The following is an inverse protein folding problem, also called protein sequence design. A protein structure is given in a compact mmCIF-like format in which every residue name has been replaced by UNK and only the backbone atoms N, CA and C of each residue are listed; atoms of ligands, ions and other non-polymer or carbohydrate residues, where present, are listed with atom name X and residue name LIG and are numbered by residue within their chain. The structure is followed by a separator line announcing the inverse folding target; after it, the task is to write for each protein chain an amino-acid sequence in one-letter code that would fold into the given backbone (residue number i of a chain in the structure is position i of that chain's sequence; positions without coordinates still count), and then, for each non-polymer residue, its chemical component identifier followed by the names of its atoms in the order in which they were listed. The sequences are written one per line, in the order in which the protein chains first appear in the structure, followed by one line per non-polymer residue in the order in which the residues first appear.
data_IF_609417227924
#
_entry.id   IF_609417227924
#
_cell.length_a   1.000
_cell.length_b   1.000
_cell.length_c   1.000
_cell.angle_alpha   90.00
_cell.angle_beta   90.00
_cell.angle_gamma   90.00
#
_symmetry.space_group_name_H-M   'P 1'
#
loop_
_entity.id
_entity.type
_entity.pdbx_description
1 polymer ?
#
# COMPACT_ATOMS: atom_id res chain seq x y z
N UNK A 1 -14.49 -60.03 -70.46
CA UNK A 1 -13.37 -59.69 -70.35
C UNK A 1 -13.09 -58.20 -69.43
N UNK A 2 -12.17 -58.39 -68.76
CA UNK A 2 -11.47 -57.12 -68.32
C UNK A 2 -12.03 -55.85 -67.99
N UNK A 3 -12.30 -55.68 -66.89
CA UNK A 3 -11.06 -55.36 -65.75
C UNK A 3 -11.80 -54.15 -64.96
N UNK A 4 -11.47 -54.66 -63.57
CA UNK A 4 -11.19 -53.36 -62.45
C UNK A 4 -10.01 -52.17 -62.65
N UNK A 5 -9.92 -51.40 -61.79
CA UNK A 5 -10.43 -50.12 -61.14
C UNK A 5 -10.30 -48.77 -60.87
N UNK A 6 -10.69 -47.87 -60.48
CA UNK A 6 -10.77 -46.67 -60.16
C UNK A 6 -10.84 -45.83 -59.10
N UNK A 7 -10.62 -45.83 -57.87
CA UNK A 7 -10.53 -44.78 -56.65
C UNK A 7 -11.84 -44.58 -56.10
N UNK A 8 -12.31 -44.45 -54.80
CA UNK A 8 -13.26 -44.35 -54.24
C UNK A 8 -12.54 -43.11 -53.10
N UNK A 9 -12.76 -41.69 -53.12
CA UNK A 9 -12.71 -40.72 -51.94
C UNK A 9 -13.86 -40.83 -51.05
N UNK A 10 -13.18 -41.45 -49.93
CA UNK A 10 -14.04 -41.14 -48.42
C UNK A 10 -14.15 -40.18 -48.29
N UNK A 11 -14.86 -39.15 -48.11
CA UNK A 11 -14.95 -38.01 -47.50
C UNK A 11 -14.96 -38.36 -45.76
N UNK A 12 -13.74 -38.55 -45.12
CA UNK A 12 -13.48 -38.49 -43.76
C UNK A 12 -14.30 -37.19 -42.69
N UNK A 13 -15.32 -37.41 -42.88
CA UNK A 13 -16.08 -36.26 -41.13
C UNK A 13 -15.45 -35.50 -40.29
N UNK A 14 -14.16 -34.89 -39.99
CA UNK A 14 -13.73 -34.27 -38.91
C UNK A 14 -14.44 -34.09 -38.23
N UNK A 15 -14.05 -34.84 -36.97
CA UNK A 15 -14.61 -35.09 -35.44
C UNK A 15 -14.46 -33.53 -35.40
N UNK A 16 -16.17 -32.77 -34.98
CA UNK A 16 -16.47 -31.00 -34.21
C UNK A 16 -15.99 -31.24 -32.92
N UNK A 17 -14.36 -31.18 -32.53
CA UNK A 17 -14.82 -31.15 -30.80
C UNK A 17 -15.23 -29.29 -30.68
N UNK A 18 -16.44 -29.59 -30.46
CA UNK A 18 -17.23 -28.71 -29.30
C UNK A 18 -16.36 -28.34 -28.09
N UNK A 19 -15.61 -27.68 -28.65
CA UNK A 19 -15.19 -27.25 -26.76
C UNK A 19 -16.40 -26.28 -26.32
N UNK A 20 -17.23 -27.00 -25.26
CA UNK A 20 -18.17 -26.60 -24.54
C UNK A 20 -17.37 -25.66 -23.62
N UNK A 21 -16.99 -24.72 -23.70
CA UNK A 21 -16.72 -23.51 -22.40
C UNK A 21 -17.97 -23.57 -21.59
N UNK A 22 -18.23 -24.95 -20.61
CA UNK A 22 -19.03 -24.40 -19.83
C UNK A 22 -18.80 -22.89 -18.86
N UNK A 23 -19.19 -22.02 -19.62
CA UNK A 23 -18.79 -20.78 -18.66
C UNK A 23 -19.49 -21.13 -17.34
N UNK A 24 -19.18 -21.46 -16.54
CA UNK A 24 -19.99 -21.61 -14.55
C UNK A 24 -19.55 -19.73 -14.45
N UNK A 25 -21.09 -19.83 -15.08
CA UNK A 25 -21.63 -18.30 -14.15
C UNK A 25 -21.83 -18.32 -12.70
N UNK A 26 -20.63 -18.15 -12.03
CA UNK A 26 -20.86 -18.37 -10.65
C UNK A 26 -21.64 -16.65 -10.77
N UNK A 27 -22.96 -17.44 -9.81
CA UNK A 27 -23.61 -16.44 -9.72
C UNK A 27 -23.18 -15.63 -8.76
N UNK A 28 -23.12 -14.04 -8.77
CA UNK A 28 -22.35 -12.94 -7.44
C UNK A 28 -23.71 -13.85 -6.23
N UNK A 29 -22.00 -13.40 -5.44
CA UNK A 29 -22.54 -13.75 -4.19
C UNK A 29 -23.98 -12.87 -3.50
N UNK A 30 -24.93 -13.47 -2.64
CA UNK A 30 -25.64 -12.70 -2.39
C UNK A 30 -25.60 -11.43 -1.30
N UNK A 31 -25.70 -10.59 -1.42
CA UNK A 31 -25.39 -9.32 -0.75
C UNK A 31 -25.40 -9.79 0.96
N UNK A 32 -25.28 -9.56 1.97
CA UNK A 32 -25.10 -10.40 3.38
C UNK A 32 -25.34 -9.09 4.38
N UNK A 33 -25.30 -8.13 3.85
CA UNK A 33 -24.42 -6.62 5.04
C UNK A 33 -25.39 -5.88 4.61
N UNK A 34 -26.09 -5.49 3.70
CA UNK A 34 -26.89 -4.40 2.85
C UNK A 34 -28.09 -4.41 3.19
N UNK A 35 -29.01 -6.14 4.72
CA UNK A 35 -30.14 -5.64 5.22
C UNK A 35 -30.06 -4.24 5.90
N UNK A 36 -31.50 -3.57 5.92
CA UNK A 36 -31.84 -2.66 6.71
C UNK A 36 -31.17 -2.09 8.31
N UNK A 37 -30.80 -3.37 8.88
CA UNK A 37 -30.31 -3.47 10.24
C UNK A 37 -28.86 -3.03 10.58
N UNK A 38 -28.40 -3.32 9.35
CA UNK A 38 -26.60 -2.57 9.11
C UNK A 38 -27.26 -1.18 8.62
N UNK A 39 -27.99 -0.70 8.30
CA UNK A 39 -27.70 1.17 8.22
C UNK A 39 -27.56 1.77 9.40
N UNK A 40 -28.10 1.28 10.66
CA UNK A 40 -27.23 1.82 11.58
C UNK A 40 -26.32 1.92 11.86
N UNK A 41 -25.74 0.87 11.69
CA UNK A 41 -24.22 0.28 12.06
C UNK A 41 -23.24 1.59 10.95
N UNK A 42 -23.62 1.76 9.71
CA UNK A 42 -23.38 2.22 8.53
C UNK A 42 -23.02 3.74 9.35
N UNK A 43 -24.31 4.14 9.19
CA UNK A 43 -24.38 5.61 9.98
C UNK A 43 -23.84 6.18 11.13
N UNK A 44 -23.56 4.95 11.95
CA UNK A 44 -22.43 5.37 13.17
C UNK A 44 -21.31 5.14 12.79
N UNK A 45 -20.76 4.53 12.17
CA UNK A 45 -19.61 4.46 11.35
C UNK A 45 -19.02 5.82 10.75
N UNK A 46 -19.80 5.98 9.73
CA UNK A 46 -19.88 7.59 8.82
C UNK A 46 -19.60 8.68 9.91
N UNK A 47 -20.61 8.56 11.16
CA UNK A 47 -20.24 9.54 12.45
C UNK A 47 -19.12 9.24 12.98
N UNK A 48 -18.89 8.26 13.35
CA UNK A 48 -17.31 8.29 13.95
C UNK A 48 -16.32 8.31 13.10
N UNK A 49 -16.11 8.10 11.79
CA UNK A 49 -15.12 8.87 10.87
C UNK A 49 -15.01 10.11 10.07
N UNK A 50 -16.67 10.64 10.78
CA UNK A 50 -16.27 12.39 10.55
C UNK A 50 -15.88 13.17 11.69
N UNK A 51 -16.29 12.35 12.69
CA UNK A 51 -15.30 12.35 14.25
C UNK A 51 -13.69 12.07 14.24
N UNK A 52 -13.40 11.02 13.77
CA UNK A 52 -12.57 10.96 13.30
C UNK A 52 -11.47 12.05 12.78
N UNK A 53 -11.89 12.40 11.74
CA UNK A 53 -11.62 13.69 10.89
C UNK A 53 -11.45 15.11 11.43
N UNK A 54 -12.34 15.78 11.95
CA UNK A 54 -12.91 16.51 12.63
C UNK A 54 -11.68 17.26 13.35
N UNK A 55 -10.42 16.70 14.15
CA UNK A 55 -9.31 17.23 14.87
C UNK A 55 -8.32 17.45 13.86
N UNK A 56 -8.57 17.35 12.29
CA UNK A 56 -7.19 17.27 11.09
C UNK A 56 -7.82 18.42 10.12
N UNK A 57 -9.05 19.15 10.94
CA UNK A 57 -9.46 19.96 10.04
C UNK A 57 -9.82 21.61 10.67
N UNK A 58 -9.90 21.78 11.80
CA UNK A 58 -10.18 22.56 12.95
C UNK A 58 -9.23 22.25 13.39
N UNK A 59 -8.97 23.54 14.08
CA UNK A 59 -7.52 23.58 15.46
C UNK A 59 -8.53 23.73 16.95
N UNK A 60 -8.12 24.05 18.00
CA UNK A 60 -8.63 24.59 19.10
C UNK A 60 -9.28 25.90 19.44
N UNK A 61 -9.56 26.46 18.00
CA UNK A 61 -10.54 27.64 17.80
C UNK A 61 -11.46 27.47 16.44
N UNK A 62 -12.11 28.25 16.56
CA UNK A 62 -12.76 27.82 14.73
C UNK A 62 -11.36 28.56 13.58
N UNK A 63 -10.87 28.12 13.61
CA UNK A 63 -9.52 28.39 12.63
C UNK A 63 -9.32 26.75 11.72
N UNK A 64 -9.13 27.12 10.87
CA UNK A 64 -8.86 25.65 9.98
C UNK A 64 -7.26 24.96 10.84
N UNK A 65 -7.48 23.90 10.82
CA UNK A 65 -5.90 23.20 11.63
C UNK A 65 -5.09 23.40 9.77
N UNK A 66 -3.39 23.56 10.65
CA UNK A 66 -2.25 23.83 9.55
C UNK A 66 -1.67 22.72 9.54
N UNK A 67 -1.70 21.71 8.14
CA UNK A 67 -1.11 20.93 7.76
C UNK A 67 -0.27 20.77 6.87
N UNK A 68 1.03 20.69 7.65
CA UNK A 68 2.46 21.52 6.96
C UNK A 68 2.82 21.31 5.41
N UNK A 69 2.84 19.55 5.38
CA UNK A 69 3.03 18.89 4.03
C UNK A 69 2.28 19.38 2.75
N UNK A 70 0.86 19.75 3.08
CA UNK A 70 -0.11 20.68 2.37
C UNK A 70 1.02 21.80 1.65
N UNK A 71 1.12 22.45 2.05
CA UNK A 71 2.05 23.89 2.30
C UNK A 71 3.17 23.78 1.49
N UNK A 72 3.90 22.48 2.28
CA UNK A 72 5.31 22.40 0.96
C UNK A 72 4.63 22.12 -0.20
N UNK A 73 3.53 21.29 -0.46
CA UNK A 73 3.65 20.47 -1.55
C UNK A 73 2.96 21.69 -2.20
N UNK A 74 2.08 23.00 -1.87
CA UNK A 74 1.78 24.09 -2.43
C UNK A 74 2.86 25.10 -2.74
N UNK A 75 4.50 25.12 -1.73
CA UNK A 75 5.59 26.29 -1.85
C UNK A 75 6.27 25.63 -3.13
N UNK A 76 6.44 24.31 -3.24
CA UNK A 76 7.05 23.75 -4.64
C UNK A 76 6.43 23.85 -5.32
N UNK A 77 5.09 23.97 -5.86
CA UNK A 77 4.05 24.15 -7.12
C UNK A 77 4.77 25.44 -7.04
N UNK A 78 3.91 26.56 -6.39
CA UNK A 78 4.41 27.97 -6.68
C UNK A 78 5.80 28.16 -7.42
N UNK A 79 6.58 27.79 -6.79
CA UNK A 79 8.33 27.96 -6.91
C UNK A 79 8.40 27.26 -8.75
N UNK A 80 7.83 25.87 -8.66
CA UNK A 80 7.83 25.61 -9.73
C UNK A 80 6.94 26.97 -11.03
N UNK A 81 6.05 27.34 -10.98
CA UNK A 81 5.16 27.91 -11.90
C UNK A 81 6.25 29.38 -11.89
N UNK A 82 6.87 29.85 -10.50
CA UNK A 82 7.61 30.76 -11.20
C UNK A 82 9.00 30.31 -11.80
N UNK A 83 9.34 29.17 -12.40
CA UNK A 83 10.36 28.76 -12.40
C UNK A 83 11.67 28.94 -11.94
N UNK A 84 11.42 28.27 -11.05
CA UNK A 84 12.69 28.56 -9.90
C UNK A 84 13.08 27.25 -9.95
N UNK A 85 14.56 26.51 -9.40
CA UNK A 85 14.58 25.56 -9.04
C UNK A 85 14.55 24.52 -7.47
N UNK A 86 13.69 23.69 -7.81
CA UNK A 86 13.00 23.42 -6.37
C UNK A 86 13.91 23.16 -5.40
N UNK A 87 14.76 22.66 -5.56
CA UNK A 87 15.71 22.10 -4.32
C UNK A 87 17.17 23.18 -4.10
N UNK A 88 17.34 24.24 -4.52
CA UNK A 88 18.16 25.19 -3.92
C UNK A 88 18.05 25.89 -2.98
N UNK A 89 16.59 25.94 -2.36
CA UNK A 89 16.62 26.65 -1.57
C UNK A 89 15.13 25.59 -0.28
N UNK A 90 15.21 26.34 0.59
CA UNK A 90 13.98 25.88 2.02
C UNK A 90 12.74 26.69 1.67
N UNK A 91 11.52 25.54 2.33
CA UNK A 91 10.57 26.75 1.84
C UNK A 91 10.19 26.83 3.58
N UNK A 92 9.99 28.16 3.82
CA UNK A 92 9.28 28.79 5.17
C UNK A 92 7.82 27.96 5.46
N UNK A 93 7.80 27.28 6.48
CA UNK A 93 6.36 26.67 6.62
C UNK A 93 6.03 26.31 7.52
N UNK A 94 5.05 26.63 8.67
CA UNK A 94 4.65 26.43 9.64
C UNK A 94 5.54 26.63 10.81
N UNK A 95 6.41 27.75 10.43
CA UNK A 95 7.67 28.44 11.51
C UNK A 95 8.87 27.72 11.24
N UNK A 96 8.98 26.75 10.58
CA UNK A 96 10.14 26.01 10.15
C UNK A 96 10.96 26.11 8.76
N UNK A 97 11.85 25.71 8.37
CA UNK A 97 12.40 25.84 7.05
C UNK A 97 12.42 23.96 6.25
N UNK A 98 11.88 23.35 5.53
CA UNK A 98 11.56 22.22 5.09
C UNK A 98 12.31 22.77 3.20
N UNK A 99 12.71 21.68 3.28
CA UNK A 99 12.90 21.11 1.53
C UNK A 99 11.67 20.65 1.24
N UNK A 100 11.69 20.92 -0.36
CA UNK A 100 10.73 20.14 -1.45
C UNK A 100 11.70 18.61 -1.42
N UNK A 101 11.14 17.51 -0.88
CA UNK A 101 12.05 15.78 -1.17
C UNK A 101 11.21 15.11 -2.54
N UNK A 102 10.77 15.87 -3.17
CA UNK A 102 10.04 14.90 -3.87
C UNK A 102 10.29 15.26 -5.38
N UNK A 103 10.29 14.06 -6.33
CA UNK A 103 11.11 14.26 -7.74
C UNK A 103 10.07 15.40 -8.59
N UNK A 104 10.52 16.30 -9.26
CA UNK A 104 10.47 17.34 -10.18
C UNK A 104 8.56 16.65 -10.56
N UNK A 105 8.17 15.26 -10.98
CA UNK A 105 6.88 15.30 -11.64
C UNK A 105 5.59 16.18 -10.12
N UNK A 106 6.09 15.54 -9.07
CA UNK A 106 5.40 15.67 -7.72
C UNK A 106 4.56 17.70 -7.69
N UNK A 107 5.89 18.34 -7.88
CA UNK A 107 5.49 19.87 -8.21
C UNK A 107 5.04 20.26 -8.94
N UNK A 108 4.70 19.36 -10.18
CA UNK A 108 3.62 19.23 -11.53
C UNK A 108 2.01 19.27 -11.21
N UNK A 109 2.51 18.17 -10.36
CA UNK A 109 0.78 17.40 -9.97
C UNK A 109 0.27 18.50 -8.85
N UNK A 110 1.09 18.96 -7.74
CA UNK A 110 0.36 19.26 -6.73
C UNK A 110 0.30 21.04 -6.86
N UNK A 111 0.19 21.78 -8.82
CA UNK A 111 0.01 22.70 -8.73
C UNK A 111 -2.03 22.55 -8.47
N UNK A 112 -2.62 22.34 -8.79
CA UNK A 112 -4.15 22.31 -8.24
C UNK A 112 -4.08 22.49 -6.58
N UNK A 113 -3.11 22.27 -6.06
CA UNK A 113 -3.33 22.60 -4.31
C UNK A 113 -2.92 24.39 -4.45
N UNK A 114 -1.81 24.62 -4.71
CA UNK A 114 -1.43 25.91 -4.81
C UNK A 114 -2.13 26.87 -5.41
N UNK A 115 -3.33 26.44 -6.43
CA UNK A 115 -4.39 27.21 -7.06
C UNK A 115 -5.18 27.49 -6.31
N UNK A 116 -5.79 27.40 -5.55
CA UNK A 116 -7.28 26.90 -4.36
C UNK A 116 -6.70 27.65 -3.50
N UNK A 117 -7.48 27.90 -2.49
CA UNK A 117 -7.23 28.53 -0.94
C UNK A 117 -6.65 27.07 -0.17
N UNK A 118 -6.23 27.58 0.91
CA UNK A 118 -5.19 26.69 1.70
C UNK A 118 -6.44 25.92 2.25
N UNK A 119 -7.81 26.64 2.94
CA UNK A 119 -8.55 25.45 3.31
C UNK A 119 -9.50 24.54 2.50
N UNK A 120 -9.56 25.19 1.04
CA UNK A 120 -10.27 24.21 0.34
C UNK A 120 -9.28 22.70 -0.14
N UNK A 121 -7.78 23.28 -0.46
CA UNK A 121 -6.96 22.32 -0.51
C UNK A 121 -6.63 21.48 0.66
N UNK A 122 -6.75 21.86 2.21
CA UNK A 122 -6.95 20.82 3.35
C UNK A 122 -8.08 20.12 3.43
N UNK A 123 -9.59 20.81 3.27
CA UNK A 123 -10.64 19.98 3.31
C UNK A 123 -10.45 18.51 2.03
N UNK A 124 -10.43 19.05 0.95
CA UNK A 124 -10.13 18.37 -0.68
C UNK A 124 -9.50 17.51 -0.05
N UNK A 125 -8.00 17.35 0.27
CA UNK A 125 -6.87 16.48 0.44
C UNK A 125 -7.10 15.51 1.39
N UNK A 126 -8.13 16.01 3.03
CA UNK A 126 -8.49 15.05 3.94
C UNK A 126 -9.75 14.34 3.61
N UNK A 127 -10.50 15.05 2.64
CA UNK A 127 -11.58 14.00 2.56
C UNK A 127 -11.39 12.67 1.10
N UNK A 128 -10.31 13.36 0.33
CA UNK A 128 -9.97 12.56 -0.44
C UNK A 128 -8.75 11.48 0.14
N UNK A 129 -8.11 11.57 1.30
CA UNK A 129 -7.35 10.33 1.84
C UNK A 129 -8.23 9.44 2.38
N UNK A 130 -9.72 10.18 3.03
CA UNK A 130 -10.63 9.04 4.16
C UNK A 130 -11.34 8.25 2.56
N UNK A 131 -11.45 8.82 1.79
CA UNK A 131 -12.20 8.17 0.24
C UNK A 131 -11.26 7.15 -0.01
N UNK A 132 -9.90 7.29 -0.63
CA UNK A 132 -9.20 6.02 -0.78
C UNK A 132 -8.69 5.66 0.32
N UNK A 133 -8.75 5.88 1.42
CA UNK A 133 -8.77 4.83 2.60
C UNK A 133 -9.66 3.68 2.81
N UNK A 134 -10.67 4.43 2.77
CA UNK A 134 -12.22 3.44 2.69
C UNK A 134 -11.98 2.45 0.84
N UNK A 135 -11.58 2.85 -0.14
CA UNK A 135 -11.54 2.10 -1.35
C UNK A 135 -10.20 1.05 -1.00
N UNK A 136 -8.91 1.30 -0.49
CA UNK A 136 -7.88 0.65 -0.05
C UNK A 136 -8.90 -1.23 0.53
N UNK A 137 -9.39 -0.55 1.72
CA UNK A 137 -10.21 -1.24 2.61
C UNK A 137 -10.73 -2.14 1.76
N UNK A 138 -11.46 -1.92 0.90
CA UNK A 138 -12.59 -2.78 0.28
C UNK A 138 -12.51 -3.46 -0.95
N UNK A 139 -10.70 -2.81 -1.22
CA UNK A 139 -10.38 -3.59 -2.45
C UNK A 139 -9.61 -5.15 -1.83
N UNK A 140 -8.93 -4.66 -0.54
CA UNK A 140 -8.05 -5.98 0.66
C UNK A 140 -9.07 -7.08 0.91
N UNK A 141 -10.46 -6.32 1.23
CA UNK A 141 -11.35 -7.29 1.91
C UNK A 141 -12.40 -8.33 0.79
N UNK A 142 -11.93 -7.15 -0.76
CA UNK A 142 -12.55 -8.55 -2.07
C UNK A 142 -11.82 -9.45 -1.90
N UNK A 143 -10.51 -9.27 -1.91
CA UNK A 143 -9.57 -10.53 -2.34
C UNK A 143 -8.89 -11.58 -0.96
N UNK A 144 -9.04 -10.91 0.43
CA UNK A 144 -9.47 -12.09 1.79
C UNK A 144 -10.89 -12.64 1.84
N UNK A 145 -11.80 -12.04 1.36
CA UNK A 145 -13.11 -12.47 1.51
C UNK A 145 -13.79 -12.81 0.54
N UNK A 146 -13.44 -13.75 -0.69
CA UNK A 146 -13.90 -14.14 -1.62
C UNK A 146 -15.10 -14.45 -1.93
N UNK A 147 -15.88 -14.86 -0.66
CA UNK A 147 -16.87 -15.62 -0.80
C UNK A 147 -18.13 -14.48 -0.59
N UNK A 148 -18.06 -13.37 -0.07
CA UNK A 148 -18.78 -12.19 0.27
C UNK A 148 -19.04 -11.29 -1.22
N UNK A 149 -20.14 -10.63 -1.71
CA UNK A 149 -20.77 -10.23 -2.18
C UNK A 149 -19.88 -8.37 -2.56
N UNK A 150 -19.80 -7.86 -3.67
CA UNK A 150 -18.44 -6.83 -3.64
C UNK A 150 -19.20 -5.50 -2.74
N UNK A 151 -20.98 -5.40 -2.89
CA UNK A 151 -21.52 -4.35 -1.54
C UNK A 151 -21.01 -4.63 0.06
N UNK A 152 -21.10 -6.05 0.10
CA UNK A 152 -20.53 -6.35 1.48
C UNK A 152 -19.36 -5.86 1.79
N UNK A 153 -17.86 -6.07 1.05
CA UNK A 153 -16.97 -5.35 1.39
C UNK A 153 -17.21 -3.95 1.27
N UNK A 154 -17.39 -3.20 0.57
CA UNK A 154 -18.24 -2.05 0.74
C UNK A 154 -18.39 -1.24 2.28
N UNK A 155 -19.57 -2.25 2.26
CA UNK A 155 -20.01 -1.78 4.43
C UNK A 155 -19.10 -2.59 5.17
N UNK A 156 -18.50 -3.19 4.74
CA UNK A 156 -17.23 -3.50 5.85
C UNK A 156 -15.91 -2.58 5.81
N UNK A 157 -15.85 -2.03 4.97
CA UNK A 157 -14.84 -1.12 5.25
C UNK A 157 -15.60 0.18 5.73
N UNK A 158 -16.64 0.35 5.52
CA UNK A 158 -16.82 1.38 6.02
C UNK A 158 -17.03 1.15 7.43
N UNK A 159 -17.68 0.14 7.88
CA UNK A 159 -17.00 -0.16 9.31
C UNK A 159 -15.69 0.04 9.80
N UNK A 160 -14.91 -0.41 9.32
CA UNK A 160 -13.40 -0.49 9.55
C UNK A 160 -12.89 1.00 9.51
N UNK A 161 -13.42 1.97 8.57
CA UNK A 161 -12.89 3.07 7.88
C UNK A 161 -12.68 4.06 9.57
N UNK A 162 -13.64 4.16 10.61
CA UNK A 162 -13.06 4.98 11.76
C UNK A 162 -11.83 4.47 12.44
N UNK A 163 -11.68 3.42 12.79
CA UNK A 163 -10.67 2.81 12.89
C UNK A 163 -9.22 3.02 13.07
N UNK A 164 -9.17 2.34 11.08
CA UNK A 164 -8.43 2.76 10.01
C UNK A 164 -7.80 4.41 10.65
N UNK A 165 -8.97 5.48 10.22
CA UNK A 165 -8.31 6.96 10.26
C UNK A 165 -7.77 7.30 12.00
N UNK A 166 -8.05 6.53 12.72
CA UNK A 166 -7.40 6.85 13.91
C UNK A 166 -6.31 6.26 14.36
N UNK A 167 -5.79 5.15 13.71
CA UNK A 167 -4.39 4.58 13.39
C UNK A 167 -3.47 5.43 13.24
N UNK A 168 -2.40 5.37 13.76
CA UNK A 168 -1.49 6.14 13.70
C UNK A 168 -0.76 6.45 12.24
N UNK A 169 -0.57 6.04 11.33
CA UNK A 169 0.39 5.74 10.75
C UNK A 169 -0.99 7.25 8.80
N UNK A 170 -2.31 6.85 9.44
CA UNK A 170 -3.32 7.55 8.79
C UNK A 170 -3.33 8.51 9.22
N UNK A 171 -3.49 8.62 10.83
CA UNK A 171 -3.53 9.91 11.51
C UNK A 171 -2.58 10.89 11.45
N UNK A 172 -1.45 10.45 11.40
CA UNK A 172 -0.32 10.58 11.31
C UNK A 172 -0.48 11.81 9.00
N UNK A 173 -0.78 10.44 8.43
CA UNK A 173 -0.66 11.01 7.29
C UNK A 173 -1.74 12.18 6.65
N UNK A 174 -3.00 12.30 7.70
CA UNK A 174 -3.61 13.27 8.12
C UNK A 174 -3.56 14.70 8.74
N UNK A 175 -2.55 14.62 9.44
CA UNK A 175 -2.14 15.42 10.63
C UNK A 175 -1.22 16.47 9.77
N UNK A 176 -0.35 15.61 8.76
CA UNK A 176 0.82 16.59 7.87
C UNK A 176 0.07 16.54 6.51
N UNK A 177 -0.85 15.99 6.15
CA UNK A 177 -1.57 15.97 4.85
C UNK A 177 -1.20 15.31 3.96
N UNK A 178 -0.45 13.86 3.85
CA UNK A 178 0.64 13.88 3.42
C UNK A 178 0.00 12.66 2.28
N UNK A 179 0.66 12.49 1.22
CA UNK A 179 0.13 11.54 -0.09
C UNK A 179 -0.08 10.16 -0.20
N UNK A 180 0.48 9.58 1.09
CA UNK A 180 1.16 8.15 1.27
C UNK A 180 -0.48 7.36 0.88
N UNK A 181 -1.41 7.73 0.94
CA UNK A 181 -2.60 6.96 0.96
C UNK A 181 -3.03 7.15 -0.72
N UNK A 182 -2.43 7.98 -1.12
CA UNK A 182 -3.14 8.39 -2.83
C UNK A 182 -2.20 7.34 -3.36
N UNK A 183 -0.83 7.24 -2.87
CA UNK A 183 0.25 6.25 -3.38
C UNK A 183 -0.39 4.46 -3.31
N UNK A 184 -0.73 4.47 -2.27
CA UNK A 184 -0.92 3.01 -1.74
C UNK A 184 -2.48 2.83 -3.05
N UNK A 185 -3.17 3.68 -3.11
CA UNK A 185 -4.71 3.34 -3.81
C UNK A 185 -4.07 3.30 -5.20
N UNK A 186 -2.78 3.69 -5.83
CA UNK A 186 -2.62 3.80 -7.16
C UNK A 186 -1.84 2.31 -7.72
N UNK A 187 -1.18 2.27 -6.43
CA UNK A 187 -0.40 0.83 -6.40
C UNK A 187 -1.56 -0.55 -6.01
N UNK A 188 -2.82 -0.09 -5.28
CA UNK A 188 -3.65 -1.17 -5.37
C UNK A 188 -4.41 -1.48 -6.40
N UNK A 189 -4.42 -0.59 -7.12
CA UNK A 189 -5.21 0.12 -8.34
C UNK A 189 -4.71 -0.78 -9.43
N UNK A 190 -3.59 -1.04 -9.61
CA UNK A 190 -2.67 -1.36 -10.64
C UNK A 190 -2.59 -3.19 -10.34
N UNK A 191 -2.72 -3.16 -9.48
CA UNK A 191 -2.17 -4.54 -8.97
C UNK A 191 -3.37 -5.42 -8.56
N UNK A 192 -4.34 -5.09 -8.14
CA UNK A 192 -5.55 -5.93 -7.72
C UNK A 192 -6.81 -5.59 -8.30
N UNK A 193 -7.24 -4.15 -9.06
CA UNK A 193 -8.57 -4.23 -9.38
C UNK A 193 -8.73 -5.16 -10.85
N UNK A 194 -9.63 -6.01 -10.79
CA UNK A 194 -10.20 -7.24 -11.69
C UNK A 194 -9.76 -6.84 -12.92
N UNK A 195 -10.53 -5.32 -13.39
CA UNK A 195 -10.47 -5.18 -14.89
C UNK A 195 -10.42 -3.43 -14.73
N UNK A 196 -8.36 -3.61 -14.85
CA UNK A 196 -7.66 -2.52 -15.17
C UNK A 196 -7.98 -1.37 -16.39
N UNK A 197 -7.92 -0.05 -15.93
CA UNK A 197 -8.57 0.68 -17.32
C UNK A 197 -6.87 1.02 -18.12
N UNK A 198 -5.99 0.71 -17.24
CA UNK A 198 -4.79 1.22 -17.99
C UNK A 198 -3.92 -0.11 -18.35
N UNK A 199 -2.63 -0.73 -18.88
CA UNK A 199 -1.97 -1.64 -18.81
C UNK A 199 -1.71 -1.39 -17.27
N UNK A 200 -1.22 -2.60 -16.44
CA UNK A 200 -1.10 -2.89 -15.47
C UNK A 200 0.52 -2.70 -15.17
N UNK A 201 0.98 -1.61 -15.03
CA UNK A 201 2.37 -1.38 -14.51
C UNK A 201 2.50 0.53 -14.53
N UNK A 202 1.44 0.99 -15.03
CA UNK A 202 1.58 2.42 -15.60
C UNK A 202 1.09 3.22 -14.21
N UNK A 203 0.40 2.77 -13.00
CA UNK A 203 0.27 3.53 -11.86
C UNK A 203 0.72 3.41 -11.33
N UNK A 204 1.73 2.25 -10.97
CA UNK A 204 2.91 2.40 -10.56
C UNK A 204 4.30 2.80 -10.53
N UNK A 205 4.44 3.02 -11.93
CA UNK A 205 4.93 4.01 -12.43
C UNK A 205 5.02 5.12 -12.45
N UNK A 206 3.68 5.92 -12.59
CA UNK A 206 3.57 7.23 -12.06
C UNK A 206 3.75 7.41 -10.59
N UNK A 207 3.24 6.28 -9.82
CA UNK A 207 3.37 6.48 -8.06
C UNK A 207 4.80 6.72 -8.08
N UNK A 208 5.61 6.17 -8.73
CA UNK A 208 7.32 5.85 -8.63
C UNK A 208 7.98 7.30 -9.17
N UNK A 209 7.14 7.96 -10.25
CA UNK A 209 7.86 9.19 -10.67
C UNK A 209 7.36 10.17 -9.60
N UNK A 210 6.39 10.26 -8.91
CA UNK A 210 5.45 11.19 -7.74
C UNK A 210 6.91 11.30 -6.72
N UNK A 211 6.80 10.11 -6.41
CA UNK A 211 7.77 9.68 -4.79
C UNK A 211 8.42 8.00 -5.15
N UNK A 212 9.93 8.00 -5.28
CA UNK A 212 10.71 6.93 -5.35
C UNK A 212 9.95 5.76 -5.01
N UNK A 213 9.75 5.72 -3.59
CA UNK A 213 9.18 4.81 -3.29
C UNK A 213 8.22 3.56 -3.27
N UNK A 214 7.11 3.90 -4.63
CA UNK A 214 6.67 2.62 -4.61
C UNK A 214 7.35 1.78 -6.25
N UNK A 215 8.32 2.31 -6.62
CA UNK A 215 9.87 1.67 -7.44
C UNK A 215 9.07 0.14 -7.17
N UNK A 216 9.48 0.39 -5.83
CA UNK A 216 9.54 -1.22 -5.27
C UNK A 216 8.49 -2.54 -5.50
N UNK A 217 7.25 -1.95 -5.93
CA UNK A 217 6.09 -2.85 -6.41
C UNK A 217 6.58 -2.99 -7.66
N UNK A 218 7.17 -3.17 -8.33
CA UNK A 218 8.24 -3.75 -9.85
C UNK A 218 8.26 -5.00 -9.32
N UNK A 219 8.69 -5.47 -8.08
CA UNK A 219 8.86 -6.87 -7.69
C UNK A 219 7.90 -7.86 -7.15
N UNK A 220 6.33 -7.42 -7.45
CA UNK A 220 5.36 -7.86 -7.42
C UNK A 220 5.33 -8.91 -8.83
N UNK A 221 5.62 -7.95 -9.91
CA UNK A 221 5.22 -8.43 -11.41
C UNK A 221 6.84 -9.40 -11.63
N UNK A 222 7.81 -8.77 -11.07
CA UNK A 222 8.90 -9.92 -11.21
C UNK A 222 8.73 -11.00 -10.67
N UNK A 223 8.13 -11.32 -9.35
CA UNK A 223 8.14 -12.33 -8.37
C UNK A 223 7.10 -13.43 -9.45
N UNK A 224 5.49 -12.88 -10.14
CA UNK A 224 4.97 -13.27 -10.68
C UNK A 224 5.31 -13.50 -12.25
N UNK A 225 6.50 -13.27 -12.62
CA UNK A 225 7.10 -13.84 -13.67
C UNK A 225 6.09 -12.75 -14.88
N UNK A 226 5.74 -11.90 -14.63
CA UNK A 226 5.12 -11.34 -15.37
C UNK A 226 5.84 -9.86 -16.21
N UNK A 227 6.58 -10.54 -16.40
CA UNK A 227 7.42 -9.58 -17.23
C UNK A 227 7.14 -8.53 -18.48
N UNK A 228 6.39 -8.09 -19.06
CA UNK A 228 5.50 -7.54 -19.64
C UNK A 228 5.09 -6.29 -18.91
N UNK A 229 4.18 -6.23 -17.65
CA UNK A 229 4.01 -5.66 -16.42
C UNK A 229 4.97 -4.93 -15.74
N UNK A 230 6.40 -5.52 -15.09
CA UNK A 230 7.23 -4.73 -15.13
C UNK A 230 7.95 -3.98 -16.16
N UNK A 231 8.45 -4.69 -17.31
CA UNK A 231 8.70 -3.28 -18.21
C UNK A 231 7.98 -2.21 -18.31
N UNK A 232 6.05 -2.48 -18.50
CA UNK A 232 5.26 -1.53 -18.23
C UNK A 232 5.43 -0.47 -17.20
N UNK A 233 5.74 -0.96 -16.01
CA UNK A 233 6.52 -0.16 -14.87
C UNK A 233 7.07 0.37 -15.21
N UNK A 234 8.78 -0.07 -15.64
CA UNK A 234 9.90 0.65 -15.69
C UNK A 234 9.81 1.56 -16.51
N UNK A 235 8.89 1.53 -17.72
CA UNK A 235 8.94 2.52 -19.07
C UNK A 235 8.31 3.12 -18.78
N UNK A 236 6.72 3.56 -17.52
CA UNK A 236 5.94 4.42 -17.41
C UNK A 236 6.63 5.22 -16.81
N UNK A 237 7.62 4.92 -15.31
CA UNK A 237 7.97 5.27 -14.63
C UNK A 237 9.09 6.48 -15.01
N UNK A 238 10.11 5.63 -16.12
CA UNK A 238 11.06 6.32 -17.13
C UNK A 238 10.38 7.77 -17.57
N UNK A 239 9.22 7.10 -18.48
CA UNK A 239 8.30 8.01 -18.54
C UNK A 239 7.87 9.51 -18.50
N UNK A 240 7.13 8.78 -17.19
CA UNK A 240 6.48 10.30 -16.33
C UNK A 240 8.01 11.07 -16.02
N UNK A 241 9.03 10.44 -15.86
CA UNK A 241 10.17 11.08 -14.98
C UNK A 241 10.86 12.49 -16.54
N UNK A 242 11.17 11.97 -17.45
CA UNK A 242 11.47 12.18 -18.83
C UNK A 242 10.26 13.13 -18.87
N UNK A 243 8.85 13.50 -19.01
CA UNK A 243 7.62 14.09 -19.09
C UNK A 243 8.25 14.84 -18.23
N UNK A 244 8.62 14.96 -16.86
CA UNK A 244 9.01 16.21 -16.03
C UNK A 244 10.14 16.95 -16.70
N UNK A 245 11.06 16.19 -16.96
CA UNK A 245 12.46 16.75 -17.22
C UNK A 245 12.58 17.36 -18.44
N UNK A 246 11.44 17.14 -19.28
CA UNK A 246 11.44 18.38 -20.63
C UNK A 246 10.17 19.30 -20.45
N UNK A 247 9.56 19.39 -19.43
CA UNK A 247 9.24 20.86 -19.02
C UNK A 247 9.78 21.69 -17.50
N UNK A 248 11.25 21.22 -17.41
CA UNK A 248 11.87 21.41 -16.10
C UNK A 248 13.15 20.61 -16.26
N UNK A 249 14.10 20.98 -17.31
CA UNK A 249 15.31 19.73 -17.12
C UNK A 249 16.44 20.66 -16.18
N UNK A 250 16.55 21.74 -15.72
CA UNK A 250 17.10 22.18 -14.54
C UNK A 250 17.29 21.48 -13.37
N UNK A 251 15.44 21.86 -12.76
CA UNK A 251 14.95 21.24 -11.76
C UNK A 251 15.53 19.90 -11.42
N UNK A 252 15.16 18.77 -12.58
CA UNK A 252 15.09 17.50 -13.06
C UNK A 252 16.58 17.26 -12.64
N UNK A 253 17.89 17.81 -13.33
CA UNK A 253 19.20 17.29 -13.43
C UNK A 253 19.38 17.75 -11.80
N UNK A 254 19.47 18.46 -11.07
CA UNK A 254 19.91 18.88 -9.71
C UNK A 254 18.96 17.43 -8.90
N UNK A 255 17.71 17.31 -9.14
CA UNK A 255 17.44 16.24 -8.00
C UNK A 255 17.86 14.46 -8.42
N UNK A 256 18.39 14.70 -9.66
CA UNK A 256 19.08 12.98 -10.25
C UNK A 256 19.79 12.82 -9.84
N UNK A 257 21.29 14.18 -9.85
CA UNK A 257 22.76 14.05 -10.00
C UNK A 257 23.10 14.14 -8.81
N UNK A 258 22.09 15.15 -7.77
CA UNK A 258 22.87 15.91 -6.45
C UNK A 258 21.49 15.72 -4.90
N UNK A 259 20.01 16.16 -5.56
CA UNK A 259 19.39 15.82 -4.08
C UNK A 259 19.10 14.46 -3.97
N UNK A 260 18.85 13.76 -4.80
CA UNK A 260 18.71 11.94 -4.78
C UNK A 260 19.72 11.25 -3.52
N UNK A 261 21.35 11.38 -3.82
CA UNK A 261 22.13 10.57 -2.92
C UNK A 261 22.24 11.33 -1.70
N UNK A 262 22.00 12.83 -1.40
CA UNK A 262 22.16 13.45 -0.09
C UNK A 262 20.91 13.44 0.79
N UNK A 263 21.23 12.49 1.68
CA UNK A 263 19.65 12.09 2.73
C UNK A 263 19.65 12.98 3.90
N UNK A 264 20.68 13.71 4.28
CA UNK A 264 21.23 14.30 4.82
C UNK A 264 20.02 15.62 5.66
N UNK A 265 19.48 15.86 4.71
CA UNK A 265 18.91 16.91 4.35
C UNK A 265 17.22 16.41 4.64
N UNK A 266 16.88 15.28 4.84
CA UNK A 266 15.61 14.90 5.35
C UNK A 266 15.16 15.16 6.69
N UNK A 267 15.83 14.87 7.63
CA UNK A 267 15.64 15.55 8.76
C UNK A 267 16.82 14.44 9.86
N UNK A 268 16.72 14.42 11.25
CA UNK A 268 17.22 13.42 11.93
C UNK A 268 16.91 12.03 11.51
N UNK A 269 17.87 10.95 11.77
CA UNK A 269 17.66 9.85 11.18
C UNK A 269 17.56 9.05 12.25
N UNK A 270 17.44 9.63 13.58
CA UNK A 270 17.78 8.35 14.95
C UNK A 270 16.04 9.11 15.49
N UNK A 271 15.24 10.18 14.97
CA UNK A 271 14.16 10.33 15.02
C UNK A 271 12.97 9.46 15.19
N UNK A 272 12.00 9.14 16.54
CA UNK A 272 11.33 8.01 16.90
C UNK A 272 10.47 7.34 15.81
N UNK A 273 9.72 8.54 14.96
CA UNK A 273 9.00 8.40 13.77
C UNK A 273 9.69 7.86 12.43
N UNK A 274 10.77 7.37 12.20
CA UNK A 274 12.21 6.81 11.44
C UNK A 274 12.08 5.57 11.94
N UNK A 275 11.17 4.56 11.33
CA UNK A 275 10.66 3.19 11.32
C UNK A 275 11.51 2.36 10.66
N UNK A 276 12.54 2.68 10.48
CA UNK A 276 13.32 2.00 8.96
C UNK A 276 14.38 1.27 10.05
N UNK A 277 15.03 0.29 9.01
CA UNK A 277 16.49 0.05 9.24
C UNK A 277 17.42 0.57 9.83
N UNK A 278 17.83 2.28 8.48
CA UNK A 278 18.89 2.85 9.29
C UNK A 278 18.45 3.37 10.49
N UNK A 279 17.14 4.12 10.65
CA UNK A 279 17.02 4.76 12.06
C UNK A 279 16.90 3.59 13.40
N UNK A 280 16.48 2.84 13.05
CA UNK A 280 17.07 1.69 14.09
C UNK A 280 18.66 1.81 14.42
N UNK A 281 19.62 1.85 13.30
CA UNK A 281 21.20 1.86 13.30
C UNK A 281 21.30 3.18 13.81
N UNK A 282 20.75 4.29 13.43
CA UNK A 282 20.71 5.66 13.88
C UNK A 282 20.64 5.94 15.38
N UNK A 283 19.51 5.21 15.89
CA UNK A 283 19.68 5.02 17.48
C UNK A 283 20.49 4.64 18.25
N UNK A 284 21.63 3.48 17.74
CA UNK A 284 22.67 3.16 18.47
C UNK A 284 23.86 3.34 18.51
N UNK A 285 23.58 4.58 17.62
CA UNK A 285 25.44 5.75 18.06
C UNK A 285 24.74 6.92 18.55
N UNK A 286 26.37 7.59 18.83
CA UNK A 286 26.48 8.52 19.90
C UNK A 286 25.49 9.54 19.10
N UNK A 287 25.05 10.85 19.79
CA UNK A 287 24.71 12.15 19.16
C UNK A 287 25.70 12.99 18.29
N UNK A 288 25.01 13.36 16.82
CA UNK A 288 26.23 13.53 16.00
C UNK A 288 27.03 12.84 15.37
N UNK A 289 26.64 11.04 15.69
CA UNK A 289 27.58 10.17 14.52
C UNK A 289 26.56 9.52 13.71
N UNK A 290 26.88 9.46 12.69
CA UNK A 290 26.01 8.44 11.39
C UNK A 290 26.10 6.83 11.72
N UNK A 291 24.91 6.57 11.45
CA UNK A 291 24.86 5.12 11.42
C UNK A 291 25.53 4.31 10.27
N UNK A 292 26.34 3.63 10.22
CA UNK A 292 27.45 2.74 9.73
C UNK A 292 26.48 2.29 8.05
N UNK A 293 27.22 2.95 6.92
CA UNK A 293 26.16 3.03 5.83
C UNK A 293 26.62 1.34 5.49
N UNK A 294 27.50 0.35 5.77
CA UNK A 294 28.11 -0.69 5.38
C UNK A 294 26.56 -2.24 5.78
N UNK A 295 26.70 -1.72 7.20
CA UNK A 295 26.50 -2.33 8.35
C UNK A 295 24.79 -2.22 7.56
N UNK A 296 24.59 -0.76 7.39
CA UNK A 296 22.99 -0.65 6.61
C UNK A 296 22.97 -1.54 5.60
N UNK A 297 23.70 -1.30 4.78
CA UNK A 297 23.52 -2.46 3.18
C UNK A 297 23.68 -3.31 3.62
N UNK A 298 24.32 -4.29 4.38
CA UNK A 298 23.97 -5.52 4.42
C UNK A 298 22.49 -5.88 4.86
N UNK A 299 21.95 -5.26 6.22
CA UNK A 299 20.67 -5.52 6.68
C UNK A 299 19.72 -5.24 5.44
N UNK A 300 19.79 -4.40 4.72
CA UNK A 300 19.03 -4.10 3.47
C UNK A 300 19.15 -4.95 2.57
N UNK A 301 20.24 -5.90 1.99
CA UNK A 301 20.46 -6.76 1.31
C UNK A 301 19.77 -8.46 2.00
N UNK A 302 19.94 -8.40 3.03
CA UNK A 302 19.54 -9.42 3.92
C UNK A 302 17.99 -9.41 4.00
N UNK A 303 17.35 -8.29 4.62
CA UNK A 303 15.80 -7.95 4.48
C UNK A 303 15.37 -7.50 2.95
N UNK A 304 15.72 -7.56 2.00
CA UNK A 304 15.28 -7.71 0.62
C UNK A 304 15.29 -9.22 0.49
N UNK A 305 16.50 -9.83 0.37
CA UNK A 305 16.45 -11.39 0.40
C UNK A 305 15.38 -12.17 1.16
N UNK A 306 14.94 -11.97 2.48
CA UNK A 306 13.84 -12.69 3.11
C UNK A 306 12.65 -12.10 2.68
N UNK A 307 12.38 -10.88 2.37
CA UNK A 307 11.38 -10.62 1.46
C UNK A 307 10.81 -11.05 0.56
N UNK A 308 11.73 -11.06 -0.38
CA UNK A 308 11.87 -11.61 -1.90
C UNK A 308 11.32 -13.15 -1.68
N UNK A 309 11.82 -13.83 -1.02
CA UNK A 309 11.76 -15.28 -0.37
C UNK A 309 10.68 -15.47 -0.14
N UNK A 310 9.89 -14.70 1.07
CA UNK A 310 8.30 -14.60 1.42
C UNK A 310 7.70 -14.20 0.31
N UNK A 311 7.78 -13.65 -0.70
CA UNK A 311 7.25 -13.27 -1.81
C UNK A 311 7.03 -14.39 -2.82
N UNK A 312 8.35 -15.23 -3.25
CA UNK A 312 7.98 -16.30 -4.06
C UNK A 312 7.58 -17.19 -3.43
N UNK A 313 7.37 -17.99 -1.88
CA UNK A 313 6.95 -18.90 -0.99
C UNK A 313 5.23 -18.32 -1.40
N UNK A 314 5.21 -17.48 -0.81
CA UNK A 314 3.64 -17.08 -1.11
C UNK A 314 2.86 -17.28 -2.47
N UNK A 315 3.78 -16.76 -3.48
CA UNK A 315 3.35 -16.50 -4.73
C UNK A 315 3.39 -18.29 -4.94
N UNK A 316 4.20 -18.93 -5.05
CA UNK A 316 3.94 -20.52 -5.40
C UNK A 316 3.00 -21.36 -5.05
N UNK A 317 2.34 -21.22 -3.26
CA UNK A 317 1.64 -21.76 -2.81
C UNK A 317 -0.15 -21.36 -2.96
N UNK A 318 0.21 -20.11 -3.79
CA UNK A 318 -1.32 -19.29 -4.17
C UNK A 318 -1.76 -19.90 -5.82
N UNK A 319 -2.65 -20.98 -5.37
CA UNK A 319 -3.10 -22.25 -6.38
C UNK A 319 -4.06 -21.50 -7.83
N UNK A 320 -4.31 -19.80 -7.63
CA UNK A 320 -5.06 -19.87 -8.74
C UNK A 320 -4.59 -18.37 -9.47
N UNK A 321 -5.38 -18.33 -10.65
CA UNK A 321 -4.87 -16.50 -11.07
C UNK A 321 -5.70 -15.40 -10.22
N UNK A 322 -5.94 -15.44 -9.23
CA UNK A 322 -6.21 -14.03 -7.95
C UNK A 322 -4.95 -13.22 -8.03
N UNK A 323 -4.80 -11.91 -8.00
CA UNK A 323 -4.08 -10.96 -7.77
C UNK A 323 -3.70 -11.41 -6.22
N UNK A 324 -1.90 -11.55 -6.07
CA UNK A 324 -1.56 -12.34 -5.37
C UNK A 324 -1.42 -10.56 -4.09
N UNK A 325 -2.44 -10.78 -3.05
CA UNK A 325 -2.36 -9.86 -2.29
C UNK A 325 -1.17 -9.74 -1.40
N UNK A 326 -0.92 -11.17 -0.98
CA UNK A 326 0.52 -11.72 0.28
C UNK A 326 1.58 -10.83 -0.93
N UNK A 327 1.26 -11.12 -1.73
CA UNK A 327 3.22 -10.54 -2.84
C UNK A 327 3.20 -9.04 -2.44
N UNK A 328 1.89 -8.39 -2.62
CA UNK A 328 1.54 -6.76 -2.98
C UNK A 328 1.73 -6.79 -1.32
N UNK A 329 1.36 -6.99 -0.32
CA UNK A 329 1.53 -6.52 1.31
C UNK A 329 3.00 -7.01 1.50
N UNK A 330 4.14 -8.04 0.91
CA UNK A 330 5.04 -8.22 1.41
C UNK A 330 5.92 -6.81 0.63
N UNK A 331 5.71 -6.74 -0.79
CA UNK A 331 6.55 -5.75 -1.39
C UNK A 331 6.62 -4.39 -0.53
N UNK A 332 5.29 -3.85 0.05
CA UNK A 332 5.25 -2.68 0.95
C UNK A 332 6.25 -2.90 1.83
N UNK A 333 6.75 -4.10 2.46
CA UNK A 333 7.80 -3.63 3.68
C UNK A 333 9.34 -3.80 2.96
N UNK A 334 9.26 -3.77 1.71
CA UNK A 334 10.63 -3.38 0.91
C UNK A 334 10.67 -2.06 1.04
N UNK A 335 9.26 -1.12 0.63
CA UNK A 335 10.08 0.16 0.56
C UNK A 335 10.18 0.90 2.13
N UNK A 336 9.63 0.09 3.11
CA UNK A 336 9.37 0.87 4.53
C UNK A 336 10.91 0.22 5.17
N UNK A 337 11.07 -0.90 5.05
CA UNK A 337 12.33 -1.07 6.08
C UNK A 337 13.37 -1.06 5.26
N UNK A 338 13.74 -1.02 4.17
CA UNK A 338 15.07 -0.92 3.40
C UNK A 338 15.00 0.69 3.24
N UNK A 339 14.21 1.42 3.19
CA UNK A 339 14.20 2.91 2.32
C UNK A 339 15.33 3.25 4.00
N UNK A 340 16.11 4.01 3.64
CA UNK A 340 17.27 5.38 4.54
C UNK A 340 16.34 6.22 5.84
N UNK A 341 15.01 6.41 5.33
CA UNK A 341 13.98 7.42 6.14
C UNK A 341 12.70 6.40 5.73
N UNK A 342 11.74 6.51 6.59
CA UNK A 342 10.74 5.73 7.17
C UNK A 342 9.62 6.41 7.67
N UNK A 343 9.21 7.69 7.53
CA UNK A 343 8.74 7.98 8.61
C UNK A 343 7.27 7.16 9.39
N UNK A 344 6.89 7.03 10.16
CA UNK A 344 5.48 6.27 10.78
C UNK A 344 4.90 6.50 10.03
N UNK A 345 4.23 7.56 9.39
CA UNK A 345 3.13 8.32 8.33
C UNK A 345 3.42 7.64 6.87
N UNK A 346 4.80 6.76 6.59
CA UNK A 346 4.72 6.05 5.64
C UNK A 346 4.05 4.56 5.64
N UNK A 347 4.19 4.17 6.88
CA UNK A 347 3.49 3.04 7.24
C UNK A 347 1.83 2.42 6.97
N UNK A 348 0.86 3.83 5.95
CA UNK A 348 -0.17 3.29 5.72
C UNK A 348 -0.47 1.45 5.55
N UNK A 349 0.61 1.13 5.24
CA UNK A 349 0.20 -0.27 4.70
C UNK A 349 -0.07 -1.23 5.71
N UNK A 350 0.42 -0.56 6.85
CA UNK A 350 0.24 -1.80 8.19
C UNK A 350 -1.34 -1.86 8.51
N UNK A 351 -1.95 -0.85 7.67
CA UNK A 351 -3.59 -1.02 7.91
C UNK A 351 -4.07 -2.13 6.57
N UNK A 352 -3.59 -2.24 5.58
CA UNK A 352 -4.41 -3.36 4.62
C UNK A 352 -3.49 -5.10 5.28
N UNK A 353 -2.43 -4.79 5.96
CA UNK A 353 -1.56 -5.98 6.56
C UNK A 353 -2.38 -6.57 7.24
N UNK A 354 -3.02 -5.76 8.36
CA UNK A 354 -3.86 -5.83 10.07
C UNK A 354 -5.41 -6.60 8.96
N UNK A 355 -5.88 -5.62 8.22
CA UNK A 355 -7.29 -6.30 7.86
C UNK A 355 -7.03 -7.94 7.04
N UNK A 356 -6.14 -8.05 6.41
CA UNK A 356 -6.26 -8.85 5.34
C UNK A 356 -5.58 -10.00 6.10
N UNK A 357 -4.55 -10.16 7.42
CA UNK A 357 -4.61 -11.04 8.21
C UNK A 357 -5.25 -11.46 9.08
N UNK A 358 -6.57 -10.65 9.52
CA UNK A 358 -7.82 -10.60 9.99
C UNK A 358 -8.60 -11.20 9.52
N UNK A 359 -8.53 -11.26 8.37
CA UNK A 359 -9.96 -12.00 7.56
C UNK A 359 -9.40 -13.46 7.32
N UNK A 360 -8.03 -13.56 6.91
CA UNK A 360 -7.46 -14.65 7.03
C UNK A 360 -7.44 -15.63 8.05
N UNK A 361 -7.53 -15.18 9.51
CA UNK A 361 -7.46 -15.45 10.67
C UNK A 361 -9.37 -16.34 11.06
N UNK A 362 -9.65 -15.16 10.09
CA UNK A 362 -11.54 -15.55 10.30
C UNK A 362 -12.08 -16.45 9.20
N UNK A 363 -11.45 -16.58 7.93
CA UNK A 363 -11.43 -17.66 7.44
C UNK A 363 -10.84 -19.13 7.72
N UNK A 364 -9.96 -19.17 8.41
CA UNK A 364 -9.06 -20.75 8.55
C UNK A 364 -9.27 -20.43 9.99
N UNK A 365 -9.55 -19.89 11.02
CA UNK A 365 -10.10 -20.13 12.12
C UNK A 365 -8.23 -20.50 12.93
N UNK A 366 -7.38 -19.86 12.51
CA UNK A 366 -6.28 -19.81 12.35
C UNK A 366 -5.34 -18.50 13.48
N UNK A 367 -4.99 -19.36 14.53
CA UNK A 367 -4.40 -18.47 15.75
C UNK A 367 -2.86 -17.87 14.83
N UNK A 368 -1.92 -17.83 14.25
CA UNK A 368 -0.63 -17.53 13.45
C UNK A 368 -1.00 -15.75 12.98
N UNK A 369 -2.14 -16.34 11.84
CA UNK A 369 -2.60 -14.91 11.38
C UNK A 369 -3.19 -13.95 12.54
N UNK A 370 -4.24 -14.82 13.43
CA UNK A 370 -4.96 -14.01 14.85
C UNK A 370 -3.85 -12.72 15.62
N UNK A 371 -2.91 -13.68 15.81
CA UNK A 371 -1.89 -13.19 16.61
C UNK A 371 -1.14 -11.75 15.59
N UNK A 372 -0.33 -12.35 14.28
CA UNK A 372 -0.29 -11.19 13.50
C UNK A 372 -0.82 -9.92 13.65
N UNK A 373 -2.31 -10.24 13.12
CA UNK A 373 -3.11 -9.03 13.06
C UNK A 373 -3.34 -8.07 14.75
N UNK A 374 -3.17 -8.94 15.45
CA UNK A 374 -3.64 -8.56 16.98
C UNK A 374 -2.22 -7.67 16.98
N UNK A 375 -0.64 -7.89 16.81
CA UNK A 375 0.31 -7.44 17.31
C UNK A 375 0.42 -6.49 16.01
N UNK A 376 0.03 -6.25 14.74
CA UNK A 376 -0.04 -4.82 13.95
C UNK A 376 -0.94 -4.02 14.58
N UNK A 377 -2.09 -4.43 14.54
CA UNK A 377 -3.16 -3.66 15.49
C UNK A 377 -2.73 -3.02 16.65
N UNK A 378 -2.18 -3.57 17.69
CA UNK A 378 -1.47 -3.25 18.53
C UNK A 378 -0.28 -2.01 18.64
N UNK A 379 0.59 -2.04 17.28
CA UNK A 379 1.43 -1.66 16.72
C UNK A 379 0.83 0.18 16.31
N UNK A 380 0.04 -0.06 15.26
CA UNK A 380 -0.27 1.23 14.86
C UNK A 380 -1.42 2.10 15.85
N UNK A 381 -2.54 1.12 16.67
CA UNK A 381 -2.79 1.69 17.62
C UNK A 381 -2.14 2.34 18.93
N UNK A 382 -1.38 1.92 19.38
CA UNK A 382 -0.60 1.68 21.06
C UNK A 382 0.24 2.72 20.62
N UNK A 383 0.73 3.06 19.11
CA UNK A 383 2.11 3.44 18.89
C UNK A 383 3.43 3.84 19.90
N UNK A 384 4.05 2.94 20.26
CA UNK A 384 4.98 2.81 21.32
C UNK A 384 5.88 3.23 20.98
N UNK A 385 6.25 3.94 19.62
CA UNK A 385 7.36 4.77 19.76
C UNK A 385 7.48 6.30 19.54
N UNK A 386 5.77 6.64 20.05
CA UNK A 386 5.40 7.78 20.54
C UNK A 386 5.64 7.47 22.42
N UNK A 387 5.34 6.97 22.91
CA UNK A 387 5.33 6.67 23.93
C UNK A 387 6.42 6.64 24.56
N UNK A 388 7.52 6.63 24.18
CA UNK A 388 9.02 6.34 24.24
C UNK A 388 9.29 7.88 24.33
N UNK A 389 10.63 8.49 25.35
CA UNK A 389 11.59 9.58 25.09
C UNK A 389 11.56 9.70 24.16
N UNK A 390 10.96 11.03 23.17
CA UNK A 390 11.47 11.07 21.75
C UNK A 390 11.46 12.87 21.86
N UNK A 391 12.14 12.65 20.51
CA UNK A 391 12.98 14.71 20.22
C UNK A 391 13.76 14.97 20.50
N UNK A 392 14.45 15.85 20.51
CA UNK A 392 15.82 16.42 20.72
C UNK A 392 17.09 15.42 21.07
N UNK A 393 17.19 14.39 20.65
CA UNK A 393 17.65 13.59 20.92
C UNK A 393 17.53 12.39 22.03
N UNK A 394 16.31 12.52 22.68
CA UNK A 394 16.20 11.66 23.54
C UNK A 394 16.16 10.26 23.11
N UNK A 395 16.12 10.01 21.50
CA UNK A 395 16.48 8.27 20.86
C UNK A 395 17.24 7.38 21.37
N UNK A 396 18.68 8.37 21.15
CA UNK A 396 20.33 8.00 21.77
C UNK A 396 19.97 7.20 23.25
N UNK A 397 18.75 7.40 23.86
CA UNK A 397 19.08 7.55 25.82
C UNK A 397 18.50 6.18 25.79
N UNK A 398 17.64 5.62 24.81
CA UNK A 398 16.93 4.44 25.00
C UNK A 398 17.66 3.15 25.55
N UNK A 399 17.41 2.49 26.47
CA UNK A 399 17.82 1.09 27.20
C UNK A 399 17.23 0.12 25.59
N UNK A 400 17.98 -0.75 26.08
CA UNK A 400 18.01 -2.14 24.81
C UNK A 400 16.35 -2.74 24.60
N UNK A 401 16.05 -2.31 25.44
CA UNK A 401 14.29 -3.04 25.61
C UNK A 401 13.51 -2.45 24.65
N UNK A 402 13.74 -0.64 25.05
CA UNK A 402 13.19 0.52 24.33
C UNK A 402 13.01 0.44 22.77
N UNK A 403 14.03 -0.30 22.42
CA UNK A 403 14.37 -0.21 20.57
C UNK A 403 13.20 -1.34 20.21
N UNK A 404 12.78 -2.20 20.72
CA UNK A 404 11.48 -3.39 20.73
C UNK A 404 10.35 -2.52 20.31
N UNK A 405 10.11 -1.39 21.19
CA UNK A 405 8.89 -0.62 21.07
C UNK A 405 9.09 0.25 19.95
N UNK A 406 9.91 1.18 20.09
CA UNK A 406 10.41 2.29 19.50
C UNK A 406 10.53 1.89 18.42
N UNK A 407 10.59 0.42 17.57
CA UNK A 407 10.90 0.11 16.10
C UNK A 407 9.72 -0.80 15.84
N UNK A 408 8.42 -0.61 16.54
CA UNK A 408 7.60 -1.76 16.20
C UNK A 408 6.84 -1.71 15.57
N UNK A 409 7.03 -1.17 13.85
CA UNK A 409 6.50 -1.16 13.12
C UNK A 409 7.23 -1.97 12.00
N UNK A 410 8.46 -2.00 12.63
CA UNK A 410 9.92 -2.59 11.80
C UNK A 410 9.44 -4.32 12.48
N UNK A 411 9.46 -4.47 14.05
CA UNK A 411 9.38 -5.60 14.29
C UNK A 411 8.17 -6.33 13.42
N UNK A 412 6.78 -5.52 13.71
CA UNK A 412 5.94 -6.43 13.13
C UNK A 412 5.88 -6.98 11.95
N UNK A 413 6.40 -6.01 10.74
CA UNK A 413 6.82 -6.06 9.50
C UNK A 413 7.33 -7.48 9.54
N UNK A 414 8.85 -7.49 9.88
CA UNK A 414 10.31 -8.51 10.18
C UNK A 414 9.28 -9.69 10.43
N UNK A 415 8.26 -9.76 11.23
CA UNK A 415 7.54 -11.27 11.86
C UNK A 415 6.38 -11.39 10.58
N UNK A 416 6.12 -10.55 10.12
CA UNK A 416 5.13 -11.17 9.05
C UNK A 416 5.54 -11.96 7.99
N UNK A 417 6.86 -11.20 7.64
CA UNK A 417 8.08 -11.53 6.45
C UNK A 417 8.41 -12.78 7.29
N UNK A 418 8.84 -13.14 8.40
CA UNK A 418 9.64 -13.97 8.35
C UNK A 418 8.10 -15.76 8.81
N UNK A 419 7.05 -15.01 9.24
CA UNK A 419 6.24 -16.19 8.98
C UNK A 419 5.97 -16.44 7.67
N UNK A 420 5.75 -15.27 6.53
CA UNK A 420 5.40 -15.68 5.61
C UNK A 420 6.38 -16.74 4.93
N UNK A 421 7.70 -16.63 5.36
CA UNK A 421 8.52 -17.46 4.97
C UNK A 421 8.46 -19.00 5.30
N UNK A 422 8.15 -18.84 6.61
CA UNK A 422 8.02 -20.20 7.34
C UNK A 422 6.71 -20.95 7.27
N UNK A 423 5.61 -20.21 6.61
CA UNK A 423 4.14 -20.39 6.68
C UNK A 423 3.55 -19.89 5.64
N UNK A 424 3.79 -19.82 4.58
CA UNK A 424 3.26 -19.25 3.04
C UNK A 424 2.35 -18.76 3.04
N UNK A 425 1.19 -19.98 3.49
CA UNK A 425 -0.49 -19.67 3.75
C UNK A 425 -0.57 -18.44 4.52
N UNK A 426 0.25 -18.57 5.34
CA UNK A 426 -0.40 -16.99 6.21
C UNK A 426 -1.02 -15.71 5.25
N UNK A 427 -0.38 -15.72 4.02
CA UNK A 427 -0.63 -14.47 3.39
C UNK A 427 -1.50 -14.64 2.28
N UNK A 428 -1.87 -16.15 2.25
CA UNK A 428 -2.84 -16.44 0.94
C UNK A 428 -4.22 -16.65 1.31
N UNK A 429 -5.26 -16.02 0.75
CA UNK A 429 -6.75 -16.46 1.33
C UNK A 429 -6.98 -17.74 0.93
N UNK A 430 -7.52 -17.98 1.68
CA UNK A 430 -8.54 -20.07 1.35
C UNK A 430 -9.01 -19.88 0.45
N UNK A 431 -8.91 -20.45 -0.73
CA UNK A 431 -9.71 -20.96 -1.25
C UNK A 431 -11.30 -20.74 -1.06
N UNK A 432 -12.17 -20.01 -1.73
CA UNK A 432 -13.37 -19.74 -1.57
C UNK A 432 -13.88 -21.26 -1.71
N UNK A 433 -14.92 -21.40 0.04
CA UNK A 433 -15.32 -22.45 0.97
C UNK A 433 -16.67 -22.85 -0.77
N UNK A 434 -16.23 -23.98 -1.62
CA UNK A 434 -17.22 -24.84 -2.17
C UNK A 434 -18.41 -25.05 -0.20
N UNK A 435 -19.28 -24.33 -0.80
CA UNK A 435 -20.20 -24.40 0.43
C UNK A 435 -21.05 -26.25 -0.14
N UNK A 436 -20.33 -27.17 0.60
CA UNK A 436 -20.71 -28.39 0.97
C UNK A 436 -22.11 -28.41 1.80
N UNK A 437 -23.48 -28.88 1.10
CA UNK A 437 -24.55 -28.73 2.38
C UNK A 437 -25.44 -28.46 1.67
N UNK A 438 -26.13 -28.32 0.49
CA UNK A 438 -27.72 -28.92 0.50
C UNK A 438 -28.18 -29.18 -0.87
N UNK A 439 -27.91 -30.37 -1.34
CA UNK A 439 -28.71 -31.06 -1.91
C UNK A 439 -28.95 -32.65 -1.06
N UNK A 440 -30.15 -32.12 0.03
CA UNK A 440 -31.45 -32.37 -0.22
C UNK A 440 -31.52 -33.94 -0.95
N UNK A 441 -31.85 -34.49 -0.04
CA UNK A 441 -32.18 -35.98 -0.35
C UNK A 441 -32.95 -36.10 -1.10
N UNK A 442 -33.40 -36.75 -2.99
CA UNK A 442 -34.02 -38.02 -3.16
C UNK A 442 -32.96 -39.48 -3.40
N UNK A 443 -33.88 -40.09 -2.17
CA UNK A 443 -33.84 -40.79 -2.40
C UNK A 443 -34.79 -41.91 -3.21
N UNK A 444 -34.26 -41.93 -4.44
CA UNK A 444 -35.08 -42.81 -5.31
C UNK A 444 -35.20 -44.37 -5.02
N UNK A 445 -36.06 -44.84 -3.93
CA UNK A 445 -37.09 -45.78 -3.92
C UNK A 445 -38.45 -46.05 -4.64
N UNK A 446 -38.50 -46.35 -5.99
CA UNK A 446 -39.34 -47.49 -6.05
C UNK A 446 -39.01 -48.07 -7.88
N UNK A 447 -39.08 -49.64 -7.48
CA UNK A 447 -39.64 -50.46 -8.77
C UNK A 447 -39.37 -50.03 -10.13
#
# INVERSE_FOLDING_TARGET
MRGNPASGEGVRRRPRYSHGVQSISVSPAAPRFILPRHRIGVVLALLASAAALFPWLIDSGPSLRYAIDIDVYREGAKAFLAGDNLYTRSYSVGGIELPFTYPPLAAILFIPLALVPYGVALVGWTLLTAVLMWWCLAVVLRHVLPALADADHRVIAVWLLPLALVAEPVRETLAFGQINVILMALVLADTLTRRPLLPRGVLIGLAAAIKLTPAVFILVFLVQRRWRSAAVTFLSGVGFTLAAAAVSPGTSLTYWLNTLSDTSRIGNEAYSSNQSIRGFLARLTEPGEQASTVVWSVLVVLALGLITAAMLRVHHVTRSAEPALGVVLLASTVALVCSPVSWSHHWVWLIPVAVALAGMAWQRRSAPEAVLAALTLAAVLASPHWLLPNDYGLEYTWPWWAHVAGNSYVVVALAVVATAVAAPRVLVPAAGFRAAGSSGGITDHRR
#
